data_IF_208187563016
#
_entry.id   IF_208187563016
#
_cell.length_a   1.000
_cell.length_b   1.000
_cell.length_c   1.000
_cell.angle_alpha   90.00
_cell.angle_beta   90.00
_cell.angle_gamma   90.00
#
_symmetry.space_group_name_H-M   'P 1'
#
loop_
_entity.id
_entity.type
_entity.pdbx_description
1 polymer ?
#
# COMPACT_ATOMS: atom_id res chain seq x y z
N UNK A 1 -1.78 0.08 12.75
CA UNK A 1 -2.26 -0.95 13.17
C UNK A 1 -2.61 -2.28 11.70
N UNK A 2 -2.23 -1.41 10.15
CA UNK A 2 -2.47 -2.40 9.11
C UNK A 2 -1.84 -2.28 8.18
N UNK A 3 -0.33 -1.37 8.14
CA UNK A 3 0.88 -0.60 7.28
C UNK A 3 1.93 -0.89 8.48
N UNK A 4 3.42 -1.23 7.91
CA UNK A 4 4.07 -1.02 8.52
C UNK A 4 4.67 0.71 8.36
N UNK A 5 5.55 0.48 10.05
CA UNK A 5 5.88 1.63 10.55
C UNK A 5 7.23 2.00 10.02
N UNK A 6 7.89 1.49 9.28
CA UNK A 6 9.57 1.09 8.93
C UNK A 6 9.59 1.63 7.00
N UNK A 7 8.55 1.19 6.18
CA UNK A 7 8.51 1.19 5.05
C UNK A 7 7.62 1.75 4.13
N UNK A 8 7.86 3.32 3.39
CA UNK A 8 7.23 3.57 2.89
C UNK A 8 6.92 3.11 1.11
N UNK A 9 5.15 3.00 0.86
CA UNK A 9 4.96 2.77 -0.32
C UNK A 9 5.74 2.86 -1.48
N UNK A 10 6.28 4.35 -2.00
CA UNK A 10 7.12 4.44 -2.52
C UNK A 10 8.15 3.60 -3.29
N UNK A 11 9.00 3.70 -1.91
CA UNK A 11 10.12 2.55 -1.59
C UNK A 11 9.73 1.21 -1.90
N UNK A 12 8.82 0.67 -1.45
CA UNK A 12 7.93 -0.27 -1.76
C UNK A 12 7.64 -0.79 -3.36
N UNK A 13 7.69 -0.04 -4.38
CA UNK A 13 7.50 0.16 -5.65
C UNK A 13 8.58 -0.19 -6.22
N UNK A 14 9.90 0.67 -6.08
CA UNK A 14 11.33 0.19 -6.53
C UNK A 14 11.64 -0.87 -6.15
N UNK A 15 11.37 -1.37 -4.73
CA UNK A 15 12.10 -2.76 -4.14
C UNK A 15 11.45 -4.18 -4.88
N UNK A 16 10.27 -3.42 -4.88
CA UNK A 16 9.03 -4.61 -5.72
C UNK A 16 9.96 -4.91 -7.38
N UNK A 17 10.21 -4.04 -7.94
CA UNK A 17 10.83 -4.27 -9.12
C UNK A 17 12.15 -4.84 -9.01
N UNK A 18 12.92 -4.10 -8.00
CA UNK A 18 14.86 -4.79 -7.79
C UNK A 18 14.27 -6.94 -7.53
N UNK A 19 13.37 -6.74 -6.69
CA UNK A 19 13.14 -8.44 -6.31
C UNK A 19 12.66 -8.86 -7.83
N UNK A 20 11.91 -8.59 -8.36
CA UNK A 20 11.30 -9.41 -9.44
C UNK A 20 12.11 -9.29 -11.04
N UNK A 21 12.88 -8.76 -10.20
CA UNK A 21 14.95 -8.62 -11.66
C UNK A 21 13.67 -7.85 -12.71
N UNK A 22 13.32 -6.35 -12.67
CA UNK A 22 13.23 -5.89 -13.03
C UNK A 22 14.38 -4.18 -12.94
N UNK A 23 15.06 -4.00 -14.42
CA UNK A 23 15.37 -2.38 -14.41
C UNK A 23 14.20 -1.10 -14.94
N UNK A 24 14.13 -0.42 -13.99
CA UNK A 24 13.37 0.88 -14.51
C UNK A 24 13.81 2.08 -14.21
N UNK A 25 13.15 3.15 -14.78
CA UNK A 25 13.39 4.39 -14.48
C UNK A 25 12.59 5.17 -13.53
N UNK A 26 12.95 5.70 -12.34
CA UNK A 26 12.40 6.63 -11.11
C UNK A 26 13.08 7.73 -11.65
N UNK A 27 12.05 8.88 -11.69
CA UNK A 27 11.80 10.34 -12.07
C UNK A 27 11.16 11.08 -11.39
N UNK A 28 12.04 11.74 -10.45
CA UNK A 28 11.18 12.96 -9.66
C UNK A 28 11.79 14.08 -9.83
N UNK A 29 11.38 15.59 -9.46
CA UNK A 29 11.97 17.07 -9.81
C UNK A 29 12.21 17.61 -8.07
N UNK A 30 13.31 18.11 -8.16
CA UNK A 30 13.69 19.08 -6.62
C UNK A 30 13.09 20.29 -6.55
N UNK A 31 12.07 20.47 -6.92
CA UNK A 31 11.01 21.86 -6.78
C UNK A 31 9.53 21.48 -7.63
N UNK A 32 8.84 22.20 -7.14
CA UNK A 32 7.85 22.01 -7.09
C UNK A 32 6.81 23.04 -8.33
N UNK A 33 7.75 23.71 -8.57
CA UNK A 33 7.21 25.11 -9.63
C UNK A 33 6.87 24.57 -11.22
N UNK A 34 7.41 23.54 -11.87
CA UNK A 34 7.20 22.69 -13.07
C UNK A 34 6.97 21.52 -13.10
N UNK A 35 6.21 21.07 -13.50
CA UNK A 35 5.78 19.78 -13.68
C UNK A 35 6.46 19.12 -15.08
N UNK A 36 7.13 17.94 -14.71
CA UNK A 36 7.86 17.48 -15.88
C UNK A 36 6.88 16.37 -16.83
N UNK A 37 5.86 17.79 -17.64
CA UNK A 37 4.99 17.10 -18.40
C UNK A 37 5.70 16.95 -19.89
N UNK A 38 6.55 17.75 -20.45
CA UNK A 38 7.41 17.17 -21.77
C UNK A 38 7.95 15.87 -21.28
N UNK A 39 8.44 15.68 -19.98
CA UNK A 39 9.41 14.73 -20.05
C UNK A 39 8.18 12.90 -20.19
N UNK A 40 7.50 13.54 -18.84
CA UNK A 40 6.43 12.42 -19.13
C UNK A 40 5.78 12.06 -20.17
N UNK A 41 5.16 13.20 -21.10
CA UNK A 41 4.77 12.90 -22.28
C UNK A 41 5.94 11.61 -23.62
N UNK A 42 7.35 12.68 -23.08
CA UNK A 42 8.06 11.46 -23.78
C UNK A 42 8.40 10.04 -23.24
N UNK A 43 8.30 10.00 -21.85
CA UNK A 43 8.00 8.65 -21.33
C UNK A 43 6.96 7.58 -21.89
N UNK A 44 5.99 8.43 -21.79
CA UNK A 44 4.46 7.58 -22.23
C UNK A 44 4.33 7.19 -23.25
N UNK A 45 5.10 8.04 -24.63
CA UNK A 45 5.38 7.13 -25.84
C UNK A 45 5.92 5.83 -25.92
N UNK A 46 6.80 5.68 -25.16
CA UNK A 46 7.76 4.14 -24.60
C UNK A 46 7.37 3.31 -23.88
N UNK A 47 5.90 3.74 -22.80
CA UNK A 47 6.07 2.89 -21.68
C UNK A 47 4.92 3.56 -20.58
N UNK A 48 3.92 2.69 -20.05
CA UNK A 48 3.05 3.12 -18.92
C UNK A 48 3.96 3.98 -17.90
N UNK A 49 3.23 4.65 -17.31
CA UNK A 49 3.88 5.26 -16.21
C UNK A 49 3.06 4.99 -14.59
N UNK A 50 3.32 4.64 -13.63
CA UNK A 50 3.59 4.58 -12.46
C UNK A 50 3.15 5.94 -11.99
N UNK A 51 2.60 6.97 -11.73
CA UNK A 51 2.07 8.01 -10.74
C UNK A 51 2.32 7.92 -9.55
N UNK A 52 2.88 8.77 -8.78
CA UNK A 52 3.04 9.19 -7.64
C UNK A 52 3.68 8.84 -6.16
N UNK A 53 3.83 9.36 -5.20
CA UNK A 53 2.28 9.46 -4.49
C UNK A 53 1.74 10.80 -5.05
N UNK A 54 0.47 10.47 -5.43
CA UNK A 54 -0.57 11.34 -5.27
C UNK A 54 -1.41 11.82 -4.47
N UNK A 55 -1.66 13.24 -4.19
CA UNK A 55 -2.84 13.42 -3.42
C UNK A 55 -3.97 13.33 -3.49
N UNK A 56 -4.65 12.35 -3.16
CA UNK A 56 -6.40 11.88 -3.18
C UNK A 56 -7.30 13.33 -3.62
N UNK A 57 -7.22 14.19 -2.57
CA UNK A 57 -7.42 15.47 -2.77
C UNK A 57 -7.99 15.93 -3.50
N UNK A 58 -7.16 16.12 -4.64
CA UNK A 58 -7.10 16.44 -6.46
C UNK A 58 -7.52 15.53 -6.96
N UNK A 59 -8.06 14.16 -7.19
CA UNK A 59 -8.27 13.67 -7.65
C UNK A 59 -9.78 13.44 -8.27
N UNK A 60 -10.25 14.28 -9.01
CA UNK A 60 -11.77 14.58 -9.12
C UNK A 60 -12.76 13.39 -9.63
N UNK A 61 -12.33 12.30 -10.43
CA UNK A 61 -12.93 11.34 -10.89
C UNK A 61 -13.40 10.31 -9.57
N UNK A 62 -12.76 10.75 -8.62
CA UNK A 62 -13.57 9.99 -7.33
C UNK A 62 -14.62 10.87 -6.41
N UNK A 63 -15.53 10.00 -6.46
CA UNK A 63 -16.97 11.10 -6.39
C UNK A 63 -16.42 11.62 -4.60
N UNK A 64 -15.34 10.92 -3.87
CA UNK A 64 -15.11 10.96 -2.10
C UNK A 64 -13.93 11.25 -2.38
N UNK A 65 -13.18 12.17 -3.46
CA UNK A 65 -11.66 13.23 -3.36
C UNK A 65 -11.72 13.92 -1.98
N UNK A 66 -13.28 14.92 -2.51
CA UNK A 66 -13.57 15.90 -1.60
C UNK A 66 -12.48 15.61 0.24
N UNK A 67 -12.99 14.25 0.36
CA UNK A 67 -12.41 14.18 2.09
C UNK A 67 -11.32 13.07 2.04
N UNK A 68 -10.88 13.16 1.31
CA UNK A 68 -9.24 12.41 1.03
C UNK A 68 -8.02 13.30 0.73
N UNK A 69 -8.08 14.00 1.32
CA UNK A 69 -6.88 15.42 1.19
C UNK A 69 -5.82 14.45 1.94
N UNK A 70 -4.86 14.74 1.44
CA UNK A 70 -3.22 13.80 1.98
C UNK A 70 -3.25 12.67 1.92
N UNK A 71 -4.47 11.86 1.77
CA UNK A 71 -4.38 10.52 1.62
C UNK A 71 -3.62 10.02 0.12
N UNK A 72 -2.04 9.49 -0.07
CA UNK A 72 -1.55 9.32 -1.09
C UNK A 72 -2.68 8.20 -1.95
N UNK A 73 -1.67 8.08 -3.15
CA UNK A 73 -2.14 6.61 -3.98
C UNK A 73 -1.33 6.92 -5.41
N UNK A 74 -1.54 5.84 -5.85
CA UNK A 74 -0.47 5.65 -7.13
C UNK A 74 -1.92 5.14 -8.33
N UNK A 75 -1.02 5.69 -9.48
CA UNK A 75 -2.16 5.37 -10.81
C UNK A 75 -1.38 5.04 -11.88
N UNK A 76 -1.75 4.13 -12.71
CA UNK A 76 -1.23 3.97 -14.24
C UNK A 76 -1.54 4.64 -15.03
N UNK A 77 -0.69 5.51 -15.51
CA UNK A 77 -0.76 6.41 -17.18
C UNK A 77 -0.26 6.02 -18.01
N UNK A 78 -1.05 5.96 -18.95
CA UNK A 78 -0.71 5.23 -20.56
C UNK A 78 -1.07 6.25 -21.39
N UNK A 79 -1.84 7.52 -21.47
CA UNK A 79 -1.57 8.22 -22.66
C UNK A 79 -2.00 9.72 -21.93
N UNK A 80 -1.49 10.64 -22.69
CA UNK A 80 -1.23 12.21 -22.74
C UNK A 80 -1.99 12.92 -23.88
N UNK A 81 -2.91 14.00 -23.67
CA UNK A 81 -3.39 14.68 -24.61
C UNK A 81 -3.36 15.80 -24.70
N UNK A 82 -3.56 17.53 -24.74
CA UNK A 82 -3.80 18.56 -24.71
C UNK A 82 -4.42 18.87 -23.22
N UNK A 83 -5.75 18.06 -22.76
CA UNK A 83 -6.48 18.47 -21.27
C UNK A 83 -5.76 17.64 -20.11
N UNK A 84 -4.62 16.39 -20.32
CA UNK A 84 -4.67 15.73 -19.53
C UNK A 84 -3.57 14.58 -19.53
N UNK A 85 -4.25 13.62 -18.64
CA UNK A 85 -3.02 12.27 -18.42
C UNK A 85 -4.55 11.59 -18.38
N UNK A 86 -4.53 10.65 -19.54
CA UNK A 86 -5.28 9.07 -19.12
C UNK A 86 -4.49 7.80 -18.08
N UNK A 87 -5.36 7.28 -17.62
CA UNK A 87 -4.91 7.02 -16.01
C UNK A 87 -5.84 5.57 -16.24
N UNK A 88 -5.67 4.45 -15.70
CA UNK A 88 -5.88 3.44 -14.49
C UNK A 88 -5.87 3.53 -13.23
N UNK A 89 -6.92 3.93 -12.31
CA UNK A 89 -6.97 3.84 -11.06
C UNK A 89 -7.45 2.48 -10.23
N UNK A 90 -6.45 2.03 -9.52
CA UNK A 90 -6.74 0.49 -9.27
C UNK A 90 -7.85 0.65 -8.04
N UNK A 91 -7.98 2.13 -7.34
CA UNK A 91 -9.16 1.77 -6.54
C UNK A 91 -10.76 1.45 -7.19
N UNK A 92 -10.40 0.79 -8.50
CA UNK A 92 -11.46 0.83 -9.27
C UNK A 92 -12.23 1.60 -10.22
N UNK A 93 -11.49 2.46 -10.80
CA UNK A 93 -11.57 3.47 -12.08
C UNK A 93 -11.04 3.37 -13.06
N UNK A 94 -11.17 2.71 -14.03
CA UNK A 94 -10.29 2.39 -15.15
C UNK A 94 -10.58 3.32 -16.42
N UNK A 95 -9.43 3.62 -17.08
CA UNK A 95 -9.55 4.56 -18.33
C UNK A 95 -10.23 6.01 -18.04
N UNK A 96 -9.81 6.60 -16.79
CA UNK A 96 -10.45 7.99 -16.56
C UNK A 96 -9.30 9.12 -16.98
N UNK A 97 -9.83 10.42 -16.95
CA UNK A 97 -8.67 11.59 -17.52
C UNK A 97 -8.90 12.13 -16.00
N UNK A 98 -7.52 12.23 -15.89
CA UNK A 98 -6.93 13.25 -15.00
C UNK A 98 -6.63 14.44 -15.53
N UNK A 99 -7.59 15.76 -15.57
CA UNK A 99 -6.92 16.87 -16.36
C UNK A 99 -5.51 17.73 -15.60
N UNK A 100 -4.82 18.30 -16.45
CA UNK A 100 -3.39 19.06 -15.82
C UNK A 100 -3.39 19.45 -14.76
N UNK A 101 -4.22 20.85 -14.29
CA UNK A 101 -4.72 21.27 -13.32
C UNK A 101 -4.87 20.25 -12.14
N UNK A 102 -5.03 19.25 -12.38
CA UNK A 102 -5.34 18.32 -10.89
C UNK A 102 -4.24 17.65 -10.76
N UNK A 103 -3.77 16.83 -11.62
CA UNK A 103 -2.53 16.05 -11.87
C UNK A 103 -1.43 17.08 -10.95
N UNK A 104 -0.86 18.47 -11.62
CA UNK A 104 -0.51 18.88 -11.01
C UNK A 104 -0.41 19.13 -9.75
N UNK A 105 -1.81 19.75 -8.92
CA UNK A 105 -1.92 19.56 -7.62
C UNK A 105 -1.68 18.45 -6.48
N UNK A 106 -2.08 17.34 -7.22
CA UNK A 106 -1.87 15.88 -6.66
C UNK A 106 -0.30 15.48 -6.21
N UNK A 107 0.43 15.84 -7.79
CA UNK A 107 1.42 15.08 -7.84
C UNK A 107 2.68 15.78 -6.79
N UNK A 108 2.27 16.89 -6.87
CA UNK A 108 3.18 17.62 -5.55
C UNK A 108 3.40 16.91 -4.56
N UNK A 109 2.38 16.20 -4.22
CA UNK A 109 2.39 15.50 -2.55
C UNK A 109 2.78 15.91 -1.42
N UNK A 110 2.73 17.42 -1.47
CA UNK A 110 2.81 18.32 -0.59
C UNK A 110 2.11 17.99 0.89
N UNK A 111 0.84 17.56 1.40
CA UNK A 111 0.39 16.72 2.01
C UNK A 111 0.60 14.96 2.56
N UNK A 112 1.50 14.59 1.61
CA UNK A 112 1.86 13.42 1.82
C UNK A 112 3.52 13.05 2.79
N UNK A 113 3.40 12.87 3.89
CA UNK A 113 4.38 12.79 5.31
C UNK A 113 5.45 12.55 4.20
N UNK A 114 5.64 10.84 3.78
CA UNK A 114 6.95 10.46 2.96
C UNK A 114 7.24 10.73 1.89
N UNK A 115 6.76 11.69 1.28
CA UNK A 115 6.83 11.96 -0.72
C UNK A 115 8.58 12.86 0.13
N UNK A 116 8.88 12.61 -1.32
CA UNK A 116 10.79 13.05 -1.68
C UNK A 116 11.26 13.34 -3.09
N UNK A 117 11.05 14.23 -3.04
CA UNK A 117 10.72 15.66 -4.14
C UNK A 117 9.27 15.63 -4.74
N UNK A 118 8.97 15.78 -5.85
CA UNK A 118 7.70 16.31 -6.84
C UNK A 118 7.84 15.78 -7.80
N UNK A 119 6.64 15.35 -8.18
CA UNK A 119 5.90 14.80 -9.32
C UNK A 119 6.78 13.37 -9.90
N UNK A 120 7.09 12.61 -8.57
CA UNK A 120 7.34 11.55 -8.99
C UNK A 120 7.18 9.86 -9.82
N UNK A 121 7.54 9.36 -10.45
CA UNK A 121 6.71 8.17 -10.85
C UNK A 121 7.55 7.28 -11.19
N UNK A 122 7.40 6.29 -11.83
CA UNK A 122 8.10 5.09 -12.45
C UNK A 122 7.92 4.77 -13.77
N UNK A 123 8.93 4.40 -14.92
CA UNK A 123 8.63 3.74 -15.94
C UNK A 123 9.59 3.25 -16.91
N UNK A 124 9.04 2.27 -18.02
CA UNK A 124 10.27 1.43 -18.76
C UNK A 124 10.82 0.79 -17.66
N UNK A 125 9.87 -0.53 -17.08
CA UNK A 125 10.15 -1.81 -16.59
C UNK A 125 10.30 -2.89 -17.20
N UNK A 126 11.65 -2.96 -17.61
CA UNK A 126 12.38 -3.91 -18.51
C UNK A 126 12.96 -5.51 -17.49
N UNK A 127 12.69 -6.32 -17.59
CA UNK A 127 12.63 -7.51 -16.70
C UNK A 127 14.14 -8.21 -17.63
N UNK A 128 15.13 -7.08 -16.99
CA UNK A 128 16.44 -7.40 -17.11
C UNK A 128 17.38 -9.19 -16.48
N UNK A 129 16.65 -9.32 -14.97
CA UNK A 129 16.91 -10.90 -14.46
C UNK A 129 15.48 -11.58 -14.37
N UNK A 130 15.60 -12.94 -14.07
CA UNK A 130 14.71 -13.69 -14.11
C UNK A 130 14.92 -14.89 -12.73
N UNK A 131 14.79 -14.22 -11.32
CA UNK A 131 15.37 -14.63 -10.60
C UNK A 131 14.49 -15.98 -10.12
N UNK A 132 15.19 -17.18 -9.51
CA UNK A 132 14.92 -18.49 -9.43
C UNK A 132 13.67 -17.93 -8.28
N UNK A 133 12.81 -19.21 -8.11
CA UNK A 133 11.23 -19.07 -7.30
C UNK A 133 12.23 -19.27 -5.71
N UNK A 134 13.18 -20.22 -6.04
CA UNK A 134 13.68 -20.29 -4.48
C UNK A 134 14.14 -19.01 -3.93
N UNK A 135 15.02 -17.91 -5.36
CA UNK A 135 15.68 -16.85 -4.60
C UNK A 135 15.22 -16.00 -4.20
N UNK A 136 13.59 -15.88 -4.78
CA UNK A 136 12.46 -15.10 -4.72
C UNK A 136 11.79 -15.41 -3.34
N UNK A 137 11.42 -16.48 -2.60
CA UNK A 137 11.53 -16.87 -1.62
C UNK A 137 12.49 -16.74 -0.36
N UNK A 138 13.54 -16.62 -0.39
CA UNK A 138 14.68 -16.57 0.71
C UNK A 138 14.71 -14.68 0.15
N UNK A 139 14.41 -14.11 -0.40
CA UNK A 139 14.28 -12.71 -0.40
C UNK A 139 12.79 -11.90 0.05
N UNK A 140 11.64 -12.45 -0.01
CA UNK A 140 10.39 -12.69 0.72
C UNK A 140 10.51 -12.55 2.27
N UNK A 141 11.36 -13.58 2.27
CA UNK A 141 11.88 -13.71 3.95
C UNK A 141 12.46 -12.81 4.44
N UNK A 142 13.46 -12.57 3.81
CA UNK A 142 14.48 -11.46 4.22
C UNK A 142 13.94 -10.76 4.45
N UNK A 143 13.22 -10.04 3.41
CA UNK A 143 12.05 -8.65 3.45
C UNK A 143 11.24 -8.63 4.81
N UNK A 144 10.73 -9.54 4.84
CA UNK A 144 9.76 -9.80 6.56
C UNK A 144 10.56 -9.72 7.43
N UNK A 145 11.91 -9.94 7.89
CA UNK A 145 12.23 -9.72 8.70
C UNK A 145 13.04 -8.37 9.04
N UNK A 146 13.40 -8.07 7.46
CA UNK A 146 13.69 -6.73 7.71
C UNK A 146 12.51 -5.23 8.15
N UNK A 147 11.01 -6.10 7.82
CA UNK A 147 10.14 -4.92 7.94
C UNK A 147 9.76 -5.08 9.43
N UNK A 148 9.92 -6.06 10.06
CA UNK A 148 9.85 -6.50 11.53
C UNK A 148 10.86 -5.79 12.32
N UNK A 149 11.82 -6.62 12.06
CA UNK A 149 13.37 -5.48 13.06
C UNK A 149 13.12 -4.30 13.00
N UNK A 150 13.13 -3.26 11.97
CA UNK A 150 12.99 -1.99 11.58
C UNK A 150 12.06 -1.37 12.55
N UNK A 151 10.62 -2.27 12.40
CA UNK A 151 9.63 -1.72 12.70
C UNK A 151 9.62 -1.95 14.15
N UNK A 152 10.33 -3.00 15.08
CA UNK A 152 10.31 -2.66 16.68
C UNK A 152 11.84 -1.71 17.02
N UNK A 153 12.85 -1.37 15.98
CA UNK A 153 13.31 -0.21 17.22
C UNK A 153 12.63 1.11 16.76
N UNK A 154 11.69 1.36 16.04
CA UNK A 154 11.22 2.77 15.63
C UNK A 154 10.18 2.40 16.07
N UNK A 155 9.13 1.71 16.65
CA UNK A 155 8.20 1.53 18.19
C UNK A 155 9.27 1.16 18.93
N UNK A 156 10.23 0.97 19.76
CA UNK A 156 10.69 1.16 20.56
C UNK A 156 11.42 2.39 21.10
N UNK A 157 11.95 3.50 20.41
CA UNK A 157 11.95 4.78 19.83
C UNK A 157 11.11 5.20 20.40
N UNK A 158 9.71 5.17 19.79
CA UNK A 158 8.30 6.36 19.96
C UNK A 158 7.62 5.64 21.13
N UNK A 159 8.12 4.50 21.55
CA UNK A 159 6.71 3.99 23.03
C UNK A 159 5.33 3.69 21.76
N UNK A 160 5.64 3.29 20.84
CA UNK A 160 4.58 2.25 19.89
C UNK A 160 3.96 1.21 19.74
N UNK A 161 2.92 0.82 20.11
CA UNK A 161 2.01 -0.37 19.44
C UNK A 161 2.44 -0.86 18.12
N UNK A 162 3.29 -2.32 17.84
CA UNK A 162 2.85 -2.68 16.34
C UNK A 162 2.37 -4.09 16.04
N UNK A 163 2.77 -4.73 15.12
CA UNK A 163 2.11 -6.16 14.57
C UNK A 163 0.52 -6.64 15.55
N UNK A 164 0.85 -7.78 15.99
CA UNK A 164 -0.35 -8.36 16.95
C UNK A 164 -0.81 -6.87 18.16
N UNK A 165 0.41 -6.47 18.56
CA UNK A 165 -0.41 -5.77 19.79
C UNK A 165 -0.76 -3.93 19.25
N UNK A 166 -0.82 -4.22 18.11
CA UNK A 166 -1.40 -3.08 17.43
C UNK A 166 -2.45 -3.19 17.29
N UNK A 167 -3.18 -4.56 16.37
CA UNK A 167 -4.43 -5.25 16.54
C UNK A 167 -5.19 -5.09 17.55
N UNK A 168 -4.63 -5.83 18.42
CA UNK A 168 -5.08 -6.28 19.92
C UNK A 168 -5.21 -4.61 20.50
N UNK A 169 -4.91 -3.15 20.35
CA UNK A 169 -4.98 -2.27 20.46
C UNK A 169 -6.10 -1.88 19.40
N UNK A 170 -6.56 -1.60 18.62
CA UNK A 170 -7.68 -1.32 17.59
C UNK A 170 -8.58 -2.22 17.89
N UNK A 171 -8.85 -3.44 18.33
CA UNK A 171 -9.78 -4.09 18.71
C UNK A 171 -10.73 -3.62 20.08
N UNK A 172 -9.56 -3.21 21.30
CA UNK A 172 -9.93 -2.63 22.50
C UNK A 172 -10.48 -1.39 21.71
N UNK A 173 -10.06 -0.48 21.16
CA UNK A 173 -11.22 0.97 20.92
C UNK A 173 -12.38 0.61 20.03
N UNK A 174 -12.14 -0.57 19.28
CA UNK A 174 -13.20 -0.98 18.77
C UNK A 174 -14.76 -1.06 19.77
N UNK A 175 -14.15 -2.16 20.56
CA UNK A 175 -15.09 -2.54 21.55
C UNK A 175 -15.67 -1.43 22.94
N UNK A 176 -14.90 -0.44 22.49
CA UNK A 176 -15.11 0.66 23.59
C UNK A 176 -15.75 1.74 23.12
N UNK A 177 -15.84 1.66 21.62
CA UNK A 177 -16.42 3.06 20.98
C UNK A 177 -15.19 4.21 20.52
N UNK A 178 -14.22 4.29 20.81
CA UNK A 178 -12.92 5.21 20.57
C UNK A 178 -12.47 5.41 19.29
N UNK A 179 -13.18 4.91 18.23
CA UNK A 179 -12.67 5.26 17.01
C UNK A 179 -13.34 6.45 16.52
N UNK A 180 -12.30 7.59 16.28
CA UNK A 180 -12.65 8.60 15.08
C UNK A 180 -13.45 8.30 13.99
N UNK A 181 -14.09 9.34 13.36
CA UNK A 181 -14.73 8.77 11.91
C UNK A 181 -13.96 8.88 10.93
N UNK A 182 -12.56 9.22 11.02
CA UNK A 182 -11.51 9.32 10.13
C UNK A 182 -11.09 7.75 9.91
N UNK A 183 -10.97 7.39 11.39
CA UNK A 183 -10.24 5.94 11.31
C UNK A 183 -10.84 4.86 11.00
N UNK A 184 -12.50 5.16 11.27
CA UNK A 184 -13.61 4.06 10.90
C UNK A 184 -13.69 4.54 9.09
N UNK A 185 -13.64 5.46 8.39
CA UNK A 185 -13.10 5.41 7.27
C UNK A 185 -12.16 4.89 6.87
N UNK A 186 -11.27 5.15 6.99
CA UNK A 186 -9.89 4.70 6.64
C UNK A 186 -10.22 3.17 7.38
N UNK A 187 -10.36 2.54 7.92
CA UNK A 187 -11.00 0.91 7.79
C UNK A 187 -11.30 0.37 7.66
N UNK A 188 -12.73 0.98 7.40
CA UNK A 188 -13.64 0.31 6.40
C UNK A 188 -13.19 0.69 4.70
N UNK A 189 -13.24 1.44 4.48
CA UNK A 189 -12.92 2.20 2.64
C UNK A 189 -11.37 1.99 2.26
N UNK A 190 -10.62 1.62 3.18
CA UNK A 190 -9.19 0.90 2.59
C UNK A 190 -8.43 0.05 3.60
N UNK A 191 -8.22 -0.42 4.73
CA UNK A 191 -6.72 -0.84 5.37
C UNK A 191 -7.45 -2.26 5.24
N UNK A 192 -9.16 -2.57 5.77
CA UNK A 192 -8.82 -4.00 5.60
C UNK A 192 -8.86 -4.53 4.59
N UNK A 193 -9.42 -4.14 3.28
CA UNK A 193 -9.53 -4.41 2.42
C UNK A 193 -8.45 -4.83 1.18
N UNK A 194 -7.45 -4.30 1.38
CA UNK A 194 -5.97 -4.11 1.40
C UNK A 194 -5.18 -5.76 2.13
N UNK A 195 -5.59 -5.18 3.36
CA UNK A 195 -5.37 -6.36 4.19
C UNK A 195 -5.82 -8.11 3.80
N UNK A 196 -6.76 -8.13 3.24
CA UNK A 196 -7.56 -9.51 2.87
C UNK A 196 -6.92 -10.01 1.75
N UNK A 197 -6.53 -8.73 0.44
CA UNK A 197 -5.98 -9.11 -0.55
C UNK A 197 -4.31 -9.46 -0.61
N UNK A 198 -3.81 -8.70 0.00
CA UNK A 198 -2.02 -8.60 0.33
C UNK A 198 -2.12 -10.39 0.94
N UNK A 199 -2.40 -10.65 2.36
CA UNK A 199 -2.69 -11.52 2.71
C UNK A 199 -2.69 -12.81 1.54
N UNK A 200 -4.10 -12.35 0.94
CA UNK A 200 -4.16 -13.52 0.15
C UNK A 200 -3.25 -14.14 -0.87
N UNK A 201 -2.68 -12.81 -1.96
CA UNK A 201 -1.19 -12.97 -2.95
C UNK A 201 -0.33 -13.40 -2.14
N UNK A 202 0.07 -12.94 -0.95
CA UNK A 202 1.24 -13.54 -0.38
C UNK A 202 1.02 -15.29 -0.11
N UNK A 203 -0.08 -15.69 0.31
CA UNK A 203 -0.76 -16.93 0.74
C UNK A 203 -0.77 -17.91 -0.65
N UNK A 204 -1.07 -17.51 -1.82
CA UNK A 204 -0.22 -17.53 -2.81
C UNK A 204 0.76 -17.74 -3.13
N UNK A 205 1.60 -16.90 -3.26
CA UNK A 205 3.04 -16.96 -3.36
C UNK A 205 3.87 -18.04 -2.67
N UNK A 206 3.25 -18.10 -1.30
CA UNK A 206 3.63 -18.94 -0.12
C UNK A 206 4.00 -20.57 -0.10
N UNK A 207 2.75 -20.89 -1.11
CA UNK A 207 2.25 -21.97 -1.02
C UNK A 207 2.51 -23.78 -1.75
N UNK A 208 3.54 -23.21 -2.32
CA UNK A 208 4.44 -24.44 -2.77
C UNK A 208 5.89 -24.71 -1.78
N UNK A 209 5.91 -23.65 -1.25
CA UNK A 209 7.70 -23.48 -0.40
C UNK A 209 7.10 -23.47 1.07
N UNK A 210 6.14 -23.08 1.46
CA UNK A 210 5.87 -23.02 2.94
C UNK A 210 4.64 -23.04 2.79
N UNK A 211 3.67 -24.02 3.26
CA UNK A 211 2.18 -24.28 3.25
C UNK A 211 1.84 -23.98 4.25
N UNK A 212 2.49 -24.01 5.70
CA UNK A 212 2.06 -23.31 7.32
C UNK A 212 2.58 -22.03 6.46
N UNK A 213 3.14 -21.57 6.82
CA UNK A 213 3.27 -19.38 6.42
C UNK A 213 1.82 -19.21 5.35
N UNK A 214 2.07 -19.73 4.55
CA UNK A 214 0.67 -19.64 3.57
C UNK A 214 -0.38 -20.22 4.03
N UNK A 215 -0.74 -20.69 4.83
CA UNK A 215 -2.25 -21.25 5.92
C UNK A 215 -2.17 -19.91 6.59
N UNK A 216 -1.43 -19.59 7.30
CA UNK A 216 -1.56 -18.30 8.08
C UNK A 216 -2.08 -17.16 7.48
N UNK A 217 -1.71 -17.00 6.47
CA UNK A 217 -2.15 -16.11 5.53
C UNK A 217 -3.55 -16.35 4.70
N UNK A 218 -4.00 -17.21 4.39
CA UNK A 218 -5.00 -17.79 4.01
C UNK A 218 -6.19 -16.98 5.33
N UNK A 219 -5.40 -17.50 6.44
CA UNK A 219 -6.55 -17.41 7.66
C UNK A 219 -6.78 -15.69 7.90
N UNK A 220 -5.24 -14.88 7.86
CA UNK A 220 -5.46 -13.59 7.56
C UNK A 220 -6.42 -13.13 6.97
N UNK A 221 -6.36 -13.13 5.17
CA UNK A 221 -7.47 -12.89 4.42
C UNK A 221 -8.85 -13.26 5.01
N UNK A 222 -9.13 -13.95 5.16
CA UNK A 222 -10.16 -15.11 6.08
C UNK A 222 -10.58 -13.76 6.64
N UNK A 223 -9.95 -13.42 7.79
CA UNK A 223 -10.22 -12.51 9.28
C UNK A 223 -10.21 -11.20 8.65
N UNK A 224 -9.80 -10.61 7.88
CA UNK A 224 -9.73 -9.19 7.16
C UNK A 224 -10.93 -9.18 6.64
N UNK A 225 -11.33 -10.39 5.72
CA UNK A 225 -12.67 -10.14 5.01
C UNK A 225 -13.88 -10.37 5.66
N UNK A 226 -14.03 -11.06 7.03
CA UNK A 226 -14.61 -11.12 8.37
C UNK A 226 -15.14 -9.40 8.72
N UNK A 227 -13.84 -8.68 9.40
CA UNK A 227 -13.55 -7.53 9.58
C UNK A 227 -14.30 -6.76 8.72
N UNK A 228 -13.81 -6.90 7.56
CA UNK A 228 -14.80 -5.63 6.34
C UNK A 228 -16.61 -5.97 6.67
N UNK A 229 -17.08 -7.25 6.64
CA UNK A 229 -18.49 -7.60 6.59
C UNK A 229 -18.56 -7.15 8.11
N UNK A 230 -18.27 -6.99 9.28
CA UNK A 230 -18.64 -6.61 10.32
C UNK A 230 -18.69 -5.22 10.41
N UNK A 231 -17.33 -4.11 9.94
CA UNK A 231 -16.92 -3.30 10.13
C UNK A 231 -18.44 -2.95 9.15
N UNK A 232 -18.66 -2.89 8.38
CA UNK A 232 -19.74 -2.32 7.32
C UNK A 232 -20.98 -2.62 7.81
N UNK A 233 -21.75 -3.78 8.51
CA UNK A 233 -22.44 -4.23 8.95
C UNK A 233 -22.77 -3.19 10.50
N UNK A 234 -21.93 -2.48 10.95
CA UNK A 234 -21.25 -1.88 12.42
C UNK A 234 -22.03 -2.56 13.38
N UNK A 235 -21.55 -4.03 13.42
CA UNK A 235 -21.22 -5.05 14.57
C UNK A 235 -20.10 -5.03 15.38
N UNK A 236 -19.95 -3.88 15.92
CA UNK A 236 -18.30 -3.69 16.45
C UNK A 236 -17.95 -4.77 17.70
N UNK A 237 -19.22 -5.55 18.43
CA UNK A 237 -18.67 -6.67 19.30
C UNK A 237 -17.84 -7.85 18.08
N UNK A 238 -18.30 -8.06 16.91
CA UNK A 238 -17.60 -9.54 16.36
C UNK A 238 -16.42 -9.27 15.26
N UNK A 239 -16.49 -7.51 15.28
CA UNK A 239 -15.25 -7.04 14.63
C UNK A 239 -13.99 -6.56 15.73
N UNK A 240 -14.48 -6.63 16.95
CA UNK A 240 -13.45 -6.38 17.97
C UNK A 240 -13.54 -8.05 18.22
N UNK A 241 -14.03 -9.18 17.89
CA UNK A 241 -13.80 -10.20 18.25
C UNK A 241 -12.49 -10.91 16.87
N UNK A 242 -13.67 -10.53 16.35
CA UNK A 242 -12.03 -10.88 14.69
C UNK A 242 -10.97 -10.19 14.52
N UNK A 243 -10.57 -9.40 15.03
CA UNK A 243 -9.77 -8.51 15.40
C UNK A 243 -8.76 -8.76 16.42
N UNK A 244 -9.55 -9.59 18.02
CA UNK A 244 -8.44 -10.46 18.30
C UNK A 244 -8.15 -11.72 18.05
N UNK A 245 -8.31 -12.36 17.10
CA UNK A 245 -8.04 -13.61 16.12
C UNK A 245 -6.99 -12.97 15.34
N UNK A 246 -6.76 -11.40 14.43
CA UNK A 246 -6.54 -11.36 13.32
C UNK A 246 -5.15 -11.23 13.99
N UNK A 247 -5.15 -10.42 15.26
CA UNK A 247 -3.85 -10.30 15.98
C UNK A 247 -3.24 -11.05 16.47
N UNK A 248 -3.65 -12.83 16.83
CA UNK A 248 -3.09 -13.68 17.51
C UNK A 248 -2.76 -14.47 15.68
N UNK A 249 -3.19 -14.31 14.85
CA UNK A 249 -3.09 -15.15 13.93
C UNK A 249 -1.73 -13.74 12.93
N UNK A 250 -1.36 -13.01 13.19
CA UNK A 250 -0.48 -11.54 12.72
C UNK A 250 0.78 -12.37 13.45
N UNK A 251 0.57 -12.91 15.06
CA UNK A 251 1.72 -13.23 16.47
C UNK A 251 2.12 -14.30 15.57
N UNK A 252 1.57 -15.28 15.01
CA UNK A 252 2.05 -16.65 14.68
C UNK A 252 2.76 -16.38 13.48
N UNK A 253 2.55 -15.68 12.65
CA UNK A 253 3.03 -15.41 11.07
C UNK A 253 4.27 -15.01 11.26
N UNK A 254 4.94 -13.83 12.36
CA UNK A 254 5.57 -12.88 12.87
C UNK A 254 6.65 -13.87 13.11
N UNK A 255 5.99 -14.57 14.21
CA UNK A 255 7.53 -15.37 15.02
C UNK A 255 7.46 -16.59 14.13
N UNK A 256 6.29 -16.97 13.42
CA UNK A 256 7.24 -18.64 12.82
C UNK A 256 8.48 -17.81 11.58
N UNK A 257 8.21 -16.91 11.23
CA UNK A 257 9.33 -15.83 9.95
C UNK A 257 10.48 -15.77 10.84
N UNK A 258 10.42 -15.01 12.21
CA UNK A 258 11.49 -14.86 12.77
C UNK A 258 12.41 -15.82 13.55
N UNK A 259 11.39 -17.07 13.82
CA UNK A 259 12.34 -18.29 14.55
C UNK A 259 12.96 -19.11 13.66
N UNK A 260 12.67 -18.30 12.20
CA UNK A 260 13.88 -19.41 10.87
C UNK A 260 15.29 -18.41 10.68
#
# INVERSE_FOLDING_TARGET
FFSSIASAPDKGISRALQLLGFDFKETAADSPTNPPYDQLRSDLKESSAVLGPLDMGFLGHNPLHKRMGGADHFVLAYAMDERGVSIHDPEGFPSVHLPFRRLEQAWKAEKIPYHRGYYRYWTRPNRSRRPAADGLYTSLLQAFREVYSEGEKIASAENLSIDGEAILTLARHVKNDKLSPAERGFMVFFSLKLGARRALDFAGFLEQRDPDLAELKRIQSRLFGQCQSHAVQRDWNRLAESLTELADTEKKFRDAIMDQ
#
